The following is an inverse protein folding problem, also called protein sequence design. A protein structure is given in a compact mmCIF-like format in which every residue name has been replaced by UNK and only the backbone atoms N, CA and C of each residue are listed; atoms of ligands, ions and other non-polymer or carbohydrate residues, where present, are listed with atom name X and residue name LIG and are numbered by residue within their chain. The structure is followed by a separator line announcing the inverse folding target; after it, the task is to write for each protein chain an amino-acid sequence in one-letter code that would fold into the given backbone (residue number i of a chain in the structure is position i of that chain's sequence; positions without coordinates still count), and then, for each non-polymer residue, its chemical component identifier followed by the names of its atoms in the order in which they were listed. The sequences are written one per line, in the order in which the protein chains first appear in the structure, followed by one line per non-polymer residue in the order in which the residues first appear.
data_IF_111532263560
#
_entry.id   IF_111532263560
#
_cell.length_a   1.000
_cell.length_b   1.000
_cell.length_c   1.000
_cell.angle_alpha   90.00
_cell.angle_beta   90.00
_cell.angle_gamma   90.00
#
_symmetry.space_group_name_H-M   'P 1'
#
loop_
_entity.id
_entity.type
_entity.pdbx_description
1 polymer ?
#
# COMPACT_ATOMS: atom_id res chain seq x y z
N UNK A 1 46.08 29.80 0.61
CA UNK A 1 44.28 30.11 -0.15
C UNK A 1 43.55 28.98 -0.19
N UNK A 2 44.11 27.40 -0.41
CA UNK A 2 43.47 26.30 -1.05
C UNK A 2 43.04 25.52 0.32
N UNK A 3 43.35 25.80 1.70
CA UNK A 3 42.72 24.91 3.29
C UNK A 3 41.52 25.97 3.44
N UNK A 4 41.09 26.76 2.92
CA UNK A 4 39.39 27.60 3.18
C UNK A 4 38.37 26.89 2.16
N UNK A 5 38.54 26.50 1.38
CA UNK A 5 37.57 26.44 -0.07
C UNK A 5 37.17 24.37 0.38
N UNK A 6 37.66 23.91 1.53
CA UNK A 6 37.08 22.21 1.91
C UNK A 6 36.22 22.48 2.76
N UNK A 7 35.95 23.35 3.76
CA UNK A 7 34.85 23.77 4.78
C UNK A 7 33.55 24.56 4.19
N UNK A 8 34.13 25.03 2.91
CA UNK A 8 33.25 25.99 2.35
C UNK A 8 31.72 25.03 1.70
N UNK A 9 33.04 24.05 0.46
CA UNK A 9 32.35 23.03 -0.05
C UNK A 9 31.27 21.79 0.88
N UNK A 10 32.04 21.64 1.91
CA UNK A 10 30.86 20.67 2.69
C UNK A 10 29.72 21.43 3.39
N UNK A 11 29.49 22.47 3.70
CA UNK A 11 28.56 23.20 3.99
C UNK A 11 27.37 23.19 2.62
N UNK A 12 27.97 23.33 1.38
CA UNK A 12 26.78 23.00 0.43
C UNK A 12 26.29 22.02 0.23
N UNK A 13 27.30 20.79 1.07
CA UNK A 13 26.48 19.58 0.41
C UNK A 13 25.10 19.46 2.00
N UNK A 14 25.13 20.09 2.90
CA UNK A 14 23.95 19.97 4.06
C UNK A 14 22.79 20.06 3.63
N UNK A 15 22.48 20.65 2.31
CA UNK A 15 21.81 21.34 1.83
C UNK A 15 20.48 20.14 1.21
N UNK A 16 21.15 19.16 0.80
CA UNK A 16 20.10 17.83 0.53
C UNK A 16 19.26 17.73 1.69
N UNK A 17 18.19 18.51 1.81
CA UNK A 17 17.22 18.04 3.12
C UNK A 17 15.85 16.77 2.41
N UNK A 18 16.78 15.90 2.47
CA UNK A 18 16.47 14.28 2.71
C UNK A 18 15.53 14.23 4.04
N UNK A 19 14.46 14.33 4.24
CA UNK A 19 13.54 13.90 5.37
C UNK A 19 13.28 13.00 5.17
N UNK A 20 13.71 12.07 6.68
CA UNK A 20 13.22 10.41 6.21
C UNK A 20 11.93 10.55 6.72
N UNK A 21 10.99 10.11 5.58
CA UNK A 21 9.46 9.51 5.89
C UNK A 21 9.32 9.16 7.17
N UNK A 22 9.53 8.95 7.92
CA UNK A 22 9.72 8.59 9.25
C UNK A 22 10.10 9.42 10.79
N UNK A 23 10.89 10.81 10.09
CA UNK A 23 11.28 11.96 11.32
C UNK A 23 10.37 11.90 12.38
N UNK A 24 10.83 11.37 13.71
CA UNK A 24 10.23 11.33 14.56
C UNK A 24 9.98 10.31 15.58
N UNK A 25 10.02 8.79 14.60
CA UNK A 25 9.12 7.71 14.77
C UNK A 25 8.24 7.21 15.36
N UNK A 26 8.10 6.77 15.93
CA UNK A 26 6.27 5.90 16.83
C UNK A 26 5.46 7.63 16.83
N UNK A 27 6.53 8.67 17.26
CA UNK A 27 5.48 9.92 18.01
C UNK A 27 5.53 10.96 17.07
N UNK A 28 6.25 10.65 15.86
CA UNK A 28 6.12 11.51 14.86
C UNK A 28 4.56 12.22 14.37
N UNK A 29 4.31 13.24 14.09
CA UNK A 29 2.82 14.00 13.34
C UNK A 29 2.24 12.76 12.84
N UNK A 30 3.23 12.10 11.62
CA UNK A 30 3.12 11.35 10.41
C UNK A 30 2.62 10.44 10.90
N UNK A 31 3.34 9.93 12.20
CA UNK A 31 2.89 8.46 13.06
C UNK A 31 1.47 9.09 13.64
N UNK A 32 1.46 9.42 14.45
CA UNK A 32 -0.17 9.99 14.84
C UNK A 32 -1.11 10.01 14.07
N UNK A 33 -0.84 10.83 12.56
CA UNK A 33 -1.98 11.28 11.31
C UNK A 33 -2.31 9.52 10.93
N UNK A 34 -0.98 8.72 10.90
CA UNK A 34 -1.28 7.08 10.37
C UNK A 34 -2.38 6.79 11.42
N UNK A 35 -2.11 6.43 13.04
CA UNK A 35 -2.59 5.94 13.74
C UNK A 35 -4.13 6.37 13.86
N UNK A 36 -4.53 7.70 13.50
CA UNK A 36 -5.45 8.10 13.25
C UNK A 36 -6.70 7.80 12.17
N UNK A 37 -6.12 7.02 11.02
CA UNK A 37 -7.16 6.43 9.73
C UNK A 37 -7.53 5.40 10.54
N UNK A 38 -9.08 5.22 10.60
CA UNK A 38 -9.85 4.07 10.38
C UNK A 38 -9.91 3.63 8.95
N UNK A 39 -9.94 2.58 9.26
CA UNK A 39 -9.98 1.40 7.43
C UNK A 39 -11.69 0.75 7.58
N UNK A 40 -12.47 1.76 7.02
CA UNK A 40 -13.62 1.20 6.46
C UNK A 40 -13.78 -0.48 6.16
N UNK A 41 -15.13 -1.08 6.41
CA UNK A 41 -15.26 -2.84 6.09
C UNK A 41 -15.26 -3.02 4.16
N UNK A 42 -14.24 -3.70 3.93
CA UNK A 42 -14.21 -4.23 2.44
C UNK A 42 -14.48 -5.37 2.09
N UNK A 43 -15.02 -5.35 0.99
CA UNK A 43 -16.20 -6.77 1.12
C UNK A 43 -15.55 -7.78 0.44
N UNK A 44 -15.74 -9.31 0.80
CA UNK A 44 -15.41 -10.31 0.20
C UNK A 44 -13.65 -10.56 1.02
N UNK A 45 -13.36 -11.40 0.18
CA UNK A 45 -12.03 -12.37 0.90
C UNK A 45 -10.49 -11.45 0.56
N UNK A 46 -10.65 -11.09 -0.58
CA UNK A 46 -9.72 -9.82 -1.09
C UNK A 46 -9.67 -8.75 -0.12
N UNK A 47 -11.29 -8.28 0.44
CA UNK A 47 -11.47 -6.94 0.86
C UNK A 47 -10.84 -7.33 2.66
N UNK A 48 -10.99 -8.46 3.23
CA UNK A 48 -10.46 -8.78 4.21
C UNK A 48 -8.99 -8.84 4.25
N UNK A 49 -8.18 -9.77 3.69
CA UNK A 49 -6.95 -9.39 3.37
C UNK A 49 -6.15 -8.02 3.25
N UNK A 50 -6.53 -7.23 2.19
CA UNK A 50 -6.28 -5.98 2.10
C UNK A 50 -6.38 -5.10 3.62
N UNK A 51 -7.88 -4.91 4.46
CA UNK A 51 -8.15 -4.51 5.18
C UNK A 51 -6.88 -5.14 6.74
N UNK A 52 -6.56 -6.31 6.65
CA UNK A 52 -5.97 -6.81 7.92
C UNK A 52 -4.69 -5.90 7.53
N UNK A 53 -4.04 -5.90 6.26
CA UNK A 53 -2.94 -5.42 5.71
C UNK A 53 -2.55 -3.96 6.09
N UNK A 54 -3.89 -3.06 5.86
CA UNK A 54 -3.93 -2.29 6.12
C UNK A 54 -3.90 -1.20 7.28
N UNK A 55 -4.77 -2.13 8.41
CA UNK A 55 -4.75 -1.78 9.54
C UNK A 55 -3.54 -2.37 10.21
N UNK A 56 -2.74 -3.48 10.08
CA UNK A 56 -1.39 -3.84 10.52
C UNK A 56 -0.43 -2.72 10.12
N UNK A 57 -0.15 -1.98 9.09
CA UNK A 57 0.89 -1.18 8.25
C UNK A 57 0.15 0.39 9.21
N UNK A 58 -1.18 0.68 9.48
CA UNK A 58 -1.38 2.11 9.22
C UNK A 58 -1.14 1.83 11.57
N UNK A 59 -1.08 1.01 11.98
CA UNK A 59 -0.61 -0.03 13.45
C UNK A 59 0.47 0.74 13.99
N UNK A 60 1.15 0.42 13.09
CA UNK A 60 2.70 0.26 13.21
C UNK A 60 3.35 1.66 14.37
N UNK A 61 2.87 2.43 14.13
CA UNK A 61 2.85 3.71 14.69
C UNK A 61 2.51 3.58 16.41
N UNK A 62 2.13 3.13 17.10
CA UNK A 62 1.91 2.70 18.05
C UNK A 62 0.28 2.73 18.32
N UNK A 63 -0.58 2.85 19.45
CA UNK A 63 -1.81 3.19 20.12
C UNK A 63 -2.49 3.47 19.38
N UNK A 64 -4.19 2.84 18.68
CA UNK A 64 -4.80 3.57 17.96
C UNK A 64 -5.31 4.66 17.97
N UNK A 65 -5.52 6.19 17.86
CA UNK A 65 -6.09 7.15 18.21
C UNK A 65 -7.65 7.71 18.09
N UNK A 66 -7.84 8.44 18.39
CA UNK A 66 -9.23 8.52 17.73
C UNK A 66 -9.50 8.63 16.17
N UNK A 67 -10.13 8.16 15.96
CA UNK A 67 -10.45 8.63 14.15
C UNK A 67 -10.68 10.07 13.33
N UNK A 68 -9.42 10.51 12.86
CA UNK A 68 -9.63 11.69 12.36
C UNK A 68 -10.17 11.22 10.68
N UNK A 69 -9.85 10.48 9.99
CA UNK A 69 -9.82 10.00 8.75
C UNK A 69 -10.45 8.51 8.63
N UNK A 70 -11.22 8.65 7.74
CA UNK A 70 -11.72 7.31 7.01
C UNK A 70 -11.13 6.98 5.56
N UNK A 71 -10.54 6.02 5.86
CA UNK A 71 -10.32 5.76 4.26
C UNK A 71 -11.57 4.58 3.88
N UNK A 72 -11.65 4.85 2.63
CA UNK A 72 -12.83 3.84 2.05
C UNK A 72 -11.69 3.18 0.89
N UNK A 73 -12.61 1.74 0.96
CA UNK A 73 -11.81 1.54 -0.46
C UNK A 73 -12.54 0.45 -1.34
N UNK A 74 -12.36 0.30 -2.92
CA UNK A 74 -12.75 -0.68 -3.27
C UNK A 74 -12.35 -1.46 -4.09
N UNK A 75 -12.49 -3.03 -3.90
CA UNK A 75 -11.61 -3.37 -4.66
C UNK A 75 -11.95 -3.88 -5.81
N UNK A 76 -11.38 -4.13 -7.04
CA UNK A 76 -11.42 -5.65 -8.03
C UNK A 76 -10.35 -6.15 -8.06
N UNK A 77 -10.82 -7.35 -7.94
CA UNK A 77 -9.85 -8.74 -8.06
C UNK A 77 -10.34 -9.53 -9.30
N UNK A 78 -8.95 -9.78 -10.33
CA UNK A 78 -9.74 -10.35 -11.64
C UNK A 78 -8.67 -11.28 -11.70
N UNK A 79 -8.82 -12.74 -11.80
CA UNK A 79 -7.92 -13.83 -12.41
C UNK A 79 -8.35 -14.17 -13.90
N UNK A 80 -7.30 -13.88 -14.58
CA UNK A 80 -7.51 -14.42 -16.10
C UNK A 80 -6.45 -15.28 -16.49
N UNK A 81 -6.81 -16.38 -17.04
CA UNK A 81 -5.95 -17.52 -17.81
C UNK A 81 -5.32 -16.67 -18.86
N UNK A 82 -3.98 -16.97 -19.38
CA UNK A 82 -2.96 -16.66 -20.20
C UNK A 82 -2.50 -17.51 -21.06
N UNK A 83 -2.90 -17.47 -22.30
CA UNK A 83 -2.37 -18.49 -23.14
C UNK A 83 -2.57 -19.84 -22.69
N UNK A 84 -3.77 -20.49 -24.34
CA UNK A 84 -3.48 -21.98 -24.68
C UNK A 84 -2.41 -22.56 -25.23
N UNK A 85 -1.98 -23.86 -24.22
CA UNK A 85 -1.23 -25.01 -24.65
C UNK A 85 -2.48 -25.71 -25.61
N UNK A 86 -0.99 -26.47 -26.92
CA UNK A 86 -1.41 -27.23 -27.91
C UNK A 86 -2.25 -28.23 -27.26
N UNK A 87 -2.80 -28.42 -26.08
CA UNK A 87 -3.65 -29.37 -25.47
C UNK A 87 -5.00 -28.59 -25.27
N UNK A 88 -5.40 -27.57 -25.75
CA UNK A 88 -6.21 -26.53 -25.53
C UNK A 88 -6.33 -26.23 -23.72
N UNK A 89 -5.26 -26.49 -23.09
CA UNK A 89 -5.31 -26.25 -21.60
C UNK A 89 -4.17 -25.13 -21.22
N UNK A 90 -4.98 -24.37 -20.22
CA UNK A 90 -4.50 -23.38 -19.53
C UNK A 90 -3.50 -23.29 -19.11
N UNK A 91 -1.98 -22.98 -19.18
CA UNK A 91 -0.63 -23.34 -18.73
C UNK A 91 -0.19 -22.18 -17.59
N UNK A 92 -0.76 -20.92 -17.66
CA UNK A 92 -0.26 -19.60 -17.06
C UNK A 92 -1.88 -18.59 -16.94
N UNK A 93 -1.43 -18.16 -15.46
CA UNK A 93 -2.62 -17.02 -15.02
C UNK A 93 -2.15 -16.40 -14.63
N UNK A 94 -3.15 -15.12 -14.49
CA UNK A 94 -2.70 -13.62 -14.52
C UNK A 94 -3.51 -13.13 -13.15
N UNK A 95 -3.20 -13.31 -12.04
CA UNK A 95 -4.31 -12.53 -10.77
C UNK A 95 -3.67 -10.83 -10.93
N UNK A 96 -4.71 -10.20 -10.82
CA UNK A 96 -4.86 -8.47 -11.15
C UNK A 96 -5.59 -7.95 -9.74
N UNK A 97 -5.04 -7.19 -9.03
CA UNK A 97 -5.74 -6.82 -7.59
C UNK A 97 -5.83 -5.16 -7.72
N UNK A 98 -6.89 -4.67 -8.24
CA UNK A 98 -6.66 -2.80 -8.06
C UNK A 98 -7.59 -2.17 -6.71
N UNK A 99 -7.14 -1.43 -6.29
CA UNK A 99 -8.07 -0.38 -5.14
C UNK A 99 -8.27 0.90 -5.91
N UNK A 100 -9.56 1.10 -5.89
CA UNK A 100 -9.68 2.52 -5.82
C UNK A 100 -10.21 3.36 -4.60
N UNK A 101 -9.37 4.70 -3.66
CA UNK A 101 -9.71 4.70 -2.58
C UNK A 101 -9.77 6.19 -1.87
N UNK A 102 -10.17 6.31 -1.49
CA UNK A 102 -10.60 7.75 -0.69
C UNK A 102 -9.98 7.79 0.84
N UNK A 103 -9.18 9.13 1.03
CA UNK A 103 -9.37 9.06 2.30
C UNK A 103 -10.21 10.44 2.64
N UNK A 104 -11.07 10.23 3.58
CA UNK A 104 -12.28 11.32 4.07
C UNK A 104 -11.76 12.27 5.31
N UNK A 105 -11.70 13.35 5.61
CA UNK A 105 -11.53 13.75 6.74
C UNK A 105 -13.06 13.98 7.25
N UNK A 106 -12.96 13.13 8.98
CA UNK A 106 -14.17 13.08 9.30
C UNK A 106 -14.93 14.41 10.04
N UNK A 107 -14.11 15.73 9.96
CA UNK A 107 -14.36 16.66 10.82
C UNK A 107 -14.95 17.62 10.01
N UNK A 108 -15.02 17.61 8.16
CA UNK A 108 -15.14 18.29 7.37
C UNK A 108 -15.54 18.09 6.54
N UNK A 109 -15.82 16.29 6.20
CA UNK A 109 -16.14 15.53 4.77
C UNK A 109 -15.50 15.52 4.00
N UNK A 110 -14.00 16.21 4.08
CA UNK A 110 -13.14 16.55 2.67
C UNK A 110 -12.26 15.22 2.47
N UNK A 111 -12.59 15.40 1.01
CA UNK A 111 -11.54 13.73 0.22
C UNK A 111 -10.45 14.47 0.07
N UNK A 112 -9.63 14.25 0.93
CA UNK A 112 -8.26 14.02 0.73
C UNK A 112 -7.44 13.68 0.02
N UNK A 113 -7.73 12.41 -0.63
CA UNK A 113 -7.33 11.64 -1.27
C UNK A 113 -8.04 11.05 -2.13
N UNK A 114 -8.49 10.54 -3.51
CA UNK A 114 -8.82 9.94 -4.71
C UNK A 114 -7.95 9.55 -5.39
N UNK A 115 -7.54 8.34 -5.25
CA UNK A 115 -6.81 7.64 -6.09
C UNK A 115 -6.50 5.91 -6.28
N UNK A 116 -5.98 5.58 -6.86
CA UNK A 116 -5.90 4.16 -7.13
C UNK A 116 -4.87 3.43 -7.17
N UNK A 117 -4.47 2.22 -6.70
CA UNK A 117 -3.56 1.34 -6.15
C UNK A 117 -3.54 0.12 -6.91
N UNK A 118 -2.48 -0.66 -7.27
CA UNK A 118 -3.02 -2.17 -7.95
C UNK A 118 -1.48 -2.85 -7.90
N UNK A 119 -1.58 -4.00 -8.51
CA UNK A 119 -0.61 -5.08 -8.45
C UNK A 119 -0.78 -6.03 -9.57
N UNK A 120 -0.25 -7.10 -10.07
CA UNK A 120 -0.58 -8.42 -10.46
C UNK A 120 0.55 -9.15 -10.19
N UNK A 121 0.15 -10.37 -10.62
CA UNK A 121 0.70 -11.97 -10.17
C UNK A 121 0.54 -12.34 -11.42
N UNK A 122 1.60 -13.63 -11.80
CA UNK A 122 1.63 -14.60 -12.86
C UNK A 122 1.51 -15.91 -12.12
N UNK A 123 0.88 -16.93 -11.94
CA UNK A 123 0.44 -18.24 -11.38
C UNK A 123 0.73 -19.67 -12.56
N UNK A 124 1.32 -20.14 -12.44
CA UNK A 124 1.47 -20.93 -13.29
C UNK A 124 0.84 -22.18 -13.05
N UNK A 125 0.02 -22.32 -13.95
CA UNK A 125 -1.15 -24.27 -13.73
C UNK A 125 -0.37 -25.29 -14.17
N UNK A 126 -0.32 -26.12 -12.89
CA UNK A 126 0.46 -27.10 -12.99
C UNK A 126 -1.26 -28.71 -12.97
N UNK A 127 -0.21 -29.61 -13.37
CA UNK A 127 -1.59 -30.84 -13.77
C UNK A 127 -2.45 -31.30 -12.18
N UNK A 128 -1.74 -30.53 -11.06
CA UNK A 128 -2.38 -30.76 -9.52
C UNK A 128 -2.80 -29.18 -9.46
N UNK A 129 -4.89 -29.91 -9.26
CA UNK A 129 -5.43 -28.48 -8.91
C UNK A 129 -5.70 -27.97 -7.81
N UNK A 130 -4.74 -28.88 -6.93
CA UNK A 130 -4.95 -28.08 -5.36
C UNK A 130 -3.64 -27.66 -4.70
N UNK A 131 -3.00 -27.62 -5.72
CA UNK A 131 -1.39 -26.62 -6.10
C UNK A 131 -1.75 -25.22 -6.75
N UNK A 132 -2.53 -25.62 -7.93
CA UNK A 132 -3.09 -23.84 -8.74
C UNK A 132 -3.71 -23.73 -7.58
N UNK A 133 -4.45 -23.93 -6.79
CA UNK A 133 -5.52 -23.25 -5.95
C UNK A 133 -4.71 -23.00 -4.88
N UNK A 134 -3.48 -23.31 -4.09
CA UNK A 134 -3.14 -22.91 -3.14
C UNK A 134 -2.24 -21.51 -3.92
N UNK A 135 -1.72 -21.94 -5.22
CA UNK A 135 -0.81 -20.88 -5.52
C UNK A 135 -1.41 -19.34 -6.33
N UNK A 136 -3.02 -19.61 -6.45
CA UNK A 136 -3.42 -18.25 -6.35
C UNK A 136 -4.19 -17.52 -4.92
N UNK A 137 -4.41 -18.39 -4.15
CA UNK A 137 -4.46 -18.49 -3.24
C UNK A 137 -3.13 -17.02 -2.27
N UNK A 138 -2.04 -17.77 -2.45
CA UNK A 138 -0.65 -17.09 -2.73
C UNK A 138 -0.42 -15.77 -3.00
N UNK A 139 -1.14 -15.66 -4.46
CA UNK A 139 -0.72 -14.90 -5.00
C UNK A 139 -1.84 -13.61 -4.38
N UNK A 140 -3.18 -14.16 -4.28
CA UNK A 140 -3.77 -12.89 -3.53
C UNK A 140 -3.37 -12.58 -1.97
N UNK A 141 -2.85 -13.21 -1.48
CA UNK A 141 -2.12 -12.25 0.11
C UNK A 141 -0.86 -11.71 -0.36
N UNK A 142 0.09 -11.62 -1.41
CA UNK A 142 0.89 -10.91 -1.62
C UNK A 142 0.98 -9.90 -2.16
N UNK A 143 -0.11 -10.10 -3.30
CA UNK A 143 -0.87 -8.65 -3.79
C UNK A 143 -1.33 -8.19 -2.69
N UNK A 144 -2.62 -8.01 -2.05
CA UNK A 144 -3.04 -7.99 -0.89
C UNK A 144 -2.18 -7.25 -0.01
N UNK A 145 -1.23 -7.18 0.54
CA UNK A 145 0.23 -6.97 0.93
C UNK A 145 0.85 -5.37 0.42
N UNK A 146 1.08 -5.92 -1.28
CA UNK A 146 1.83 -4.83 -2.18
C UNK A 146 0.64 -3.75 -2.09
N UNK A 147 -0.88 -3.91 -2.66
CA UNK A 147 -1.31 -2.92 -2.67
C UNK A 147 -1.74 -2.35 -1.29
N UNK A 148 -1.92 -2.68 0.06
CA UNK A 148 -1.43 -1.92 0.89
C UNK A 148 -0.78 -0.96 1.38
N UNK A 149 0.55 -1.66 0.98
CA UNK A 149 1.66 -0.91 1.04
C UNK A 149 1.34 0.34 0.27
N UNK A 150 1.17 0.54 -1.12
CA UNK A 150 1.12 1.04 -2.31
C UNK A 150 -0.12 2.37 -1.32
N UNK A 151 -1.00 2.15 -0.56
CA UNK A 151 -2.04 2.97 -0.30
C UNK A 151 -1.59 3.73 0.97
N UNK A 152 -1.06 3.02 2.11
CA UNK A 152 -0.36 3.21 2.87
C UNK A 152 0.81 4.20 2.63
N UNK A 153 1.63 4.38 1.54
CA UNK A 153 2.79 5.39 1.05
C UNK A 153 2.14 6.65 0.94
N UNK A 154 0.97 6.27 -0.52
CA UNK A 154 0.34 7.68 -0.40
C UNK A 154 -0.47 8.56 0.24
N UNK A 155 -1.15 7.99 1.54
CA UNK A 155 -1.78 8.38 2.59
C UNK A 155 -0.37 8.70 3.77
N UNK A 156 0.47 8.51 3.88
CA UNK A 156 1.36 8.63 4.45
C UNK A 156 2.44 10.73 3.81
N UNK A 157 1.84 10.06 2.29
CA UNK A 157 2.50 11.49 1.89
C UNK A 157 1.78 12.67 1.95
N UNK A 158 0.57 12.74 1.61
CA UNK A 158 -0.76 13.40 1.72
C UNK A 158 -0.40 14.21 3.11
N UNK A 159 -0.77 13.31 4.71
CA UNK A 159 -0.82 14.32 5.78
C UNK A 159 0.48 14.44 5.98
N UNK A 160 1.89 14.16 5.15
CA UNK A 160 2.60 14.97 5.44
C UNK A 160 2.67 16.44 4.81
N UNK A 161 1.65 16.97 3.94
CA UNK A 161 1.65 17.96 3.56
C UNK A 161 0.63 19.04 3.97
N UNK A 162 -0.20 17.90 4.84
CA UNK A 162 -0.92 18.94 5.48
C UNK A 162 -0.55 19.73 6.67
#
# INVERSE_FOLDING_TARGET
MKRLAIPLAALMLAGCGLQPMYAGGSHGAVAQGLASVEVAPIEGRAGWLVRNALRDKLSQGGVQADPRYRLDVLLNDKLEGLGLLTDETIGRERRTLRARYQLVDLASGEIVIDATAGSDAGIDVVSSEYATIAAEETALENLSGVVAERIVTQVTLALRAR
#
